data_IF_096060998566
#
_entry.id   IF_096060998566
#
_cell.length_a   1.000
_cell.length_b   1.000
_cell.length_c   1.000
_cell.angle_alpha   90.00
_cell.angle_beta   90.00
_cell.angle_gamma   90.00
#
_symmetry.space_group_name_H-M   'P 1'
#
loop_
_entity.id
_entity.type
_entity.pdbx_description
1 polymer ?
#
# COMPACT_ATOMS: atom_id res chain seq x y z
N UNK A 1 25.80 -0.99 -4.48
CA UNK A 1 25.21 -0.34 -3.32
C UNK A 1 24.86 1.10 -3.73
N UNK A 2 25.52 1.98 -4.57
CA UNK A 2 24.97 2.94 -5.14
C UNK A 2 23.80 3.12 -5.99
N UNK A 3 23.45 1.86 -7.03
CA UNK A 3 22.50 1.52 -7.77
C UNK A 3 20.95 1.32 -6.75
N UNK A 4 21.22 0.95 -5.75
CA UNK A 4 20.01 0.54 -4.53
C UNK A 4 19.40 1.70 -4.33
N UNK A 5 20.29 2.84 -3.64
CA UNK A 5 19.93 4.31 -3.48
C UNK A 5 19.51 4.79 -4.04
N UNK A 6 19.95 4.86 -5.20
CA UNK A 6 19.15 6.09 -6.50
C UNK A 6 18.30 5.51 -6.95
N UNK A 7 18.20 3.95 -6.98
CA UNK A 7 16.15 3.40 -7.34
C UNK A 7 15.19 3.75 -5.94
N UNK A 8 15.65 3.64 -5.03
CA UNK A 8 14.78 4.05 -3.73
C UNK A 8 14.62 5.56 -3.94
N UNK A 9 15.65 6.29 -3.87
CA UNK A 9 15.39 7.85 -4.35
C UNK A 9 14.74 7.97 -5.53
N UNK A 10 14.74 7.27 -6.47
CA UNK A 10 14.07 7.50 -7.96
C UNK A 10 12.54 7.29 -7.65
N UNK A 11 12.67 6.20 -6.95
CA UNK A 11 10.75 5.91 -6.68
C UNK A 11 9.95 6.88 -5.56
N UNK A 12 10.63 6.63 -4.33
CA UNK A 12 10.14 7.61 -3.72
C UNK A 12 9.79 9.36 -4.30
N UNK A 13 10.66 9.77 -4.79
CA UNK A 13 10.97 11.45 -5.64
C UNK A 13 9.27 10.61 -6.90
N UNK A 14 9.65 9.79 -7.73
CA UNK A 14 8.10 9.59 -8.90
C UNK A 14 7.09 9.39 -8.07
N UNK A 15 7.35 9.04 -6.51
CA UNK A 15 5.87 9.20 -6.12
C UNK A 15 5.29 10.90 -5.80
N UNK A 16 6.57 11.47 -5.25
CA UNK A 16 6.27 12.92 -4.62
C UNK A 16 5.87 13.58 -5.54
N UNK A 17 6.78 13.65 -7.15
CA UNK A 17 6.19 14.36 -8.21
C UNK A 17 4.78 13.98 -8.42
N UNK A 18 3.96 13.15 -8.04
CA UNK A 18 2.73 12.42 -8.61
C UNK A 18 1.46 13.29 -8.01
N UNK A 19 1.54 14.62 -7.80
CA UNK A 19 0.48 15.46 -7.22
C UNK A 19 -0.73 15.07 -7.30
N UNK A 20 -0.96 14.14 -8.64
CA UNK A 20 -2.50 13.58 -8.64
C UNK A 20 -2.31 12.27 -7.56
N UNK A 21 -1.70 11.40 -7.89
CA UNK A 21 -1.16 10.72 -6.84
C UNK A 21 -1.04 10.61 -5.15
N UNK A 22 -0.71 11.55 -5.11
CA UNK A 22 -0.97 11.79 -3.58
C UNK A 22 -2.24 12.62 -3.03
N UNK A 23 -3.05 13.45 -4.25
CA UNK A 23 -4.01 13.97 -3.62
C UNK A 23 -5.23 12.93 -3.64
N UNK A 24 -4.74 11.97 -4.44
CA UNK A 24 -5.95 10.69 -4.51
C UNK A 24 -5.96 9.22 -3.20
N UNK A 25 -4.24 9.89 -2.91
CA UNK A 25 -4.01 8.81 -1.96
C UNK A 25 -4.75 9.26 -0.71
N UNK A 26 -4.65 10.79 -0.44
CA UNK A 26 -5.82 11.50 0.68
C UNK A 26 -7.08 11.73 0.78
N UNK A 27 -7.49 12.09 -0.67
CA UNK A 27 -8.89 11.73 -0.57
C UNK A 27 -9.82 10.99 -0.15
N UNK A 28 -9.02 9.90 -1.11
CA UNK A 28 -10.11 8.72 -1.07
C UNK A 28 -9.85 7.46 0.64
N UNK A 29 -9.13 7.80 1.65
CA UNK A 29 -8.88 7.83 2.71
C UNK A 29 -10.09 8.44 3.80
N UNK A 30 -9.98 9.86 3.19
CA UNK A 30 -10.66 11.03 4.11
C UNK A 30 -12.54 10.78 3.75
N UNK A 31 -12.70 10.45 2.19
CA UNK A 31 -13.72 9.87 1.85
C UNK A 31 -14.40 8.82 2.58
N UNK A 32 -13.53 7.46 2.74
CA UNK A 32 -13.79 6.48 3.44
C UNK A 32 -14.27 6.77 5.10
N UNK A 33 -13.41 7.88 5.82
CA UNK A 33 -13.70 8.48 7.08
C UNK A 33 -15.01 8.72 7.30
N UNK A 34 -15.32 9.81 6.65
CA UNK A 34 -16.33 10.72 6.19
C UNK A 34 -17.66 10.05 6.65
N UNK A 35 -17.63 9.20 5.45
CA UNK A 35 -19.42 8.72 4.93
C UNK A 35 -19.38 7.12 6.00
N UNK A 36 -17.87 6.46 6.07
CA UNK A 36 -18.15 5.12 7.31
C UNK A 36 -17.90 5.65 8.29
N UNK A 37 -17.05 6.46 8.59
CA UNK A 37 -16.80 6.88 10.43
C UNK A 37 -17.78 8.35 10.46
N UNK A 38 -18.67 8.94 10.06
CA UNK A 38 -19.37 9.86 10.42
C UNK A 38 -20.66 9.32 10.03
N UNK A 39 -21.19 8.71 9.22
CA UNK A 39 -22.49 8.26 8.33
C UNK A 39 -23.04 6.86 9.29
N UNK A 40 -21.38 6.06 9.55
CA UNK A 40 -22.15 4.58 10.07
C UNK A 40 -21.91 4.47 11.37
N UNK A 41 -20.73 5.30 12.42
CA UNK A 41 -20.83 5.48 13.82
C UNK A 41 -22.54 5.72 14.23
N UNK A 42 -23.23 6.16 13.38
CA UNK A 42 -24.27 6.53 14.51
C UNK A 42 -25.78 5.02 14.20
N UNK A 43 -25.50 4.44 13.14
CA UNK A 43 -25.91 2.78 13.04
C UNK A 43 -25.87 2.01 13.76
N UNK A 44 -23.83 1.92 13.86
CA UNK A 44 -23.31 0.98 14.80
C UNK A 44 -23.38 1.29 16.39
N UNK A 45 -23.94 2.19 16.74
CA UNK A 45 -24.36 2.62 18.59
C UNK A 45 -24.82 1.74 19.10
N UNK A 46 -25.34 0.28 18.68
CA UNK A 46 -26.14 -0.60 19.06
C UNK A 46 -24.57 -1.50 19.95
N UNK A 47 -25.06 -2.73 20.88
CA UNK A 47 -24.05 -2.90 22.35
C UNK A 47 -22.84 -3.27 21.52
N UNK A 48 -21.93 -2.48 22.54
CA UNK A 48 -20.61 -2.51 22.69
C UNK A 48 -19.93 -4.30 22.82
N UNK A 49 -20.94 -5.03 22.98
CA UNK A 49 -20.20 -6.29 23.35
C UNK A 49 -19.67 -7.13 22.10
N UNK A 50 -20.31 -6.61 20.52
CA UNK A 50 -20.20 -7.13 19.65
C UNK A 50 -18.62 -7.17 19.20
N UNK A 51 -18.09 -6.16 18.93
CA UNK A 51 -16.56 -5.94 19.37
C UNK A 51 -15.74 -5.80 20.39
N UNK A 52 -16.06 -6.89 21.05
CA UNK A 52 -15.31 -7.09 22.36
C UNK A 52 -14.94 -6.07 23.24
N UNK A 53 -15.78 -5.10 23.89
CA UNK A 53 -16.52 -3.72 24.48
C UNK A 53 -15.42 -2.96 23.75
N UNK A 54 -14.55 -2.68 22.59
CA UNK A 54 -14.28 -1.58 21.93
C UNK A 54 -15.30 -1.03 20.97
N UNK A 55 -14.69 0.31 20.78
CA UNK A 55 -15.76 1.33 19.86
C UNK A 55 -15.64 0.88 18.28
N UNK A 56 -16.30 0.90 17.64
CA UNK A 56 -15.74 -0.01 15.98
C UNK A 56 -15.34 0.63 15.18
N UNK A 57 -15.02 2.09 15.18
CA UNK A 57 -14.22 2.79 14.80
C UNK A 57 -12.67 2.10 15.34
N UNK A 58 -12.69 1.89 16.28
CA UNK A 58 -11.06 0.94 16.73
C UNK A 58 -10.63 -0.34 16.15
N UNK A 59 -11.68 -1.07 16.34
CA UNK A 59 -11.68 -2.41 15.85
C UNK A 59 -11.44 -2.27 14.05
N UNK A 60 -12.34 -1.27 13.65
CA UNK A 60 -12.01 -1.18 11.92
C UNK A 60 -10.78 -0.99 11.13
N UNK A 61 -9.91 -0.02 12.63
CA UNK A 61 -8.77 1.06 11.75
C UNK A 61 -7.40 0.27 11.74
N UNK A 62 -6.92 -0.66 12.25
CA UNK A 62 -5.85 -2.22 12.05
C UNK A 62 -6.15 -2.95 10.20
N UNK A 63 -7.79 -3.27 10.18
CA UNK A 63 -8.41 -3.51 8.67
C UNK A 63 -8.24 -2.45 7.81
N UNK A 64 -8.83 -1.64 7.46
CA UNK A 64 -8.35 -0.06 6.23
C UNK A 64 -6.73 -0.19 6.74
N UNK A 65 -5.96 -0.04 7.52
CA UNK A 65 -4.43 0.36 7.12
C UNK A 65 -4.20 -1.43 6.22
N UNK A 66 -4.47 -2.50 7.27
CA UNK A 66 -4.10 -3.56 6.27
C UNK A 66 -3.94 -3.62 4.36
N UNK A 67 -5.61 -3.44 4.71
CA UNK A 67 -6.13 -3.51 3.18
C UNK A 67 -5.14 -2.03 2.58
N UNK A 68 -5.13 -1.36 3.12
CA UNK A 68 -4.57 0.37 2.38
C UNK A 68 -3.29 -0.54 1.82
N UNK A 69 -2.04 -1.40 3.03
CA UNK A 69 -0.82 -1.15 1.78
C UNK A 69 -1.23 -2.71 1.27
N UNK A 70 -1.94 -3.54 1.29
CA UNK A 70 -2.25 -4.58 0.37
C UNK A 70 -2.71 -4.05 -1.13
N UNK A 71 -3.49 -3.46 -1.13
CA UNK A 71 -3.92 -2.31 -2.02
C UNK A 71 -2.66 -1.86 -2.96
N UNK A 72 -2.04 -1.06 -2.15
CA UNK A 72 -1.19 -0.26 -2.46
C UNK A 72 0.28 -1.13 -3.13
N UNK A 73 0.58 -1.84 -2.21
CA UNK A 73 1.88 -3.38 -2.77
C UNK A 73 1.12 -3.89 -3.84
N UNK A 74 -0.28 -4.08 -4.35
CA UNK A 74 -0.46 -4.66 -5.67
C UNK A 74 -0.19 -3.79 -6.98
N UNK A 75 -0.73 -2.72 -6.48
CA UNK A 75 -0.64 -1.89 -7.61
C UNK A 75 0.84 -1.54 -8.13
N UNK A 76 1.71 -1.24 -6.77
CA UNK A 76 2.93 -1.16 -7.45
C UNK A 76 3.76 -1.65 -8.64
N UNK A 77 3.13 -3.20 -8.54
CA UNK A 77 3.19 -4.23 -9.64
C UNK A 77 3.04 -3.86 -10.79
N UNK A 78 1.49 -3.05 -11.23
CA UNK A 78 1.50 -2.63 -12.50
C UNK A 78 2.09 -1.80 -13.27
N UNK A 79 2.93 -0.57 -12.22
CA UNK A 79 4.08 0.19 -12.60
C UNK A 79 5.10 -0.95 -13.42
N UNK A 80 5.70 -1.98 -12.94
CA UNK A 80 6.53 -2.89 -13.45
C UNK A 80 6.10 -3.26 -14.81
N UNK A 81 5.13 -3.45 -15.17
CA UNK A 81 4.72 -4.25 -16.67
C UNK A 81 4.14 -2.66 -17.47
N UNK A 82 3.84 -1.81 -17.11
CA UNK A 82 3.89 -0.25 -17.63
C UNK A 82 5.65 0.31 -17.75
N UNK A 83 6.62 -0.05 -16.63
CA UNK A 83 8.35 0.35 -16.95
C UNK A 83 8.65 -0.44 -18.20
N UNK A 84 8.51 -1.90 -18.21
CA UNK A 84 8.41 -2.89 -19.25
C UNK A 84 7.92 -2.34 -20.78
N UNK A 85 6.69 -2.33 -20.81
CA UNK A 85 5.94 -1.72 -21.98
C UNK A 85 6.18 -0.71 -23.01
N UNK A 86 6.79 0.18 -21.98
CA UNK A 86 6.78 1.98 -22.69
C UNK A 86 8.79 1.68 -23.02
N UNK A 87 9.21 0.73 -22.88
CA UNK A 87 10.91 0.39 -23.20
C UNK A 87 11.77 1.06 -22.73
N UNK A 88 11.86 1.00 -21.29
CA UNK A 88 12.57 1.26 -20.12
C UNK A 88 13.53 0.18 -19.85
N UNK A 89 13.16 -0.88 -20.48
CA UNK A 89 14.10 -2.28 -20.92
C UNK A 89 14.89 -1.94 -22.04
N UNK A 90 14.52 -0.79 -22.81
CA UNK A 90 15.88 -1.29 -23.89
C UNK A 90 16.80 0.45 -23.17
N UNK A 91 16.50 1.21 -22.30
CA UNK A 91 17.38 2.05 -21.63
C UNK A 91 18.11 1.37 -21.05
N UNK A 92 17.76 0.01 -19.74
CA UNK A 92 18.23 -0.77 -18.74
C UNK A 92 18.99 -1.59 -19.71
N UNK A 93 18.75 -1.67 -20.93
CA UNK A 93 20.14 -2.89 -21.79
C UNK A 93 21.60 -1.76 -21.82
N UNK A 94 21.27 -0.24 -21.36
CA UNK A 94 22.24 0.22 -22.23
C UNK A 94 22.99 0.88 -20.76
N UNK A 95 22.69 0.56 -19.42
CA UNK A 95 22.57 1.13 -18.07
C UNK A 95 23.38 -0.02 -17.55
N UNK A 96 24.59 0.01 -17.11
CA UNK A 96 25.80 -1.37 -16.53
C UNK A 96 25.42 -1.34 -15.07
N UNK A 97 23.84 -1.63 -14.12
CA UNK A 97 23.60 -1.59 -13.19
C UNK A 97 23.46 -2.85 -13.18
N UNK A 98 23.40 -3.40 -11.69
CA UNK A 98 22.83 -5.06 -11.92
C UNK A 98 21.50 -5.52 -11.43
N UNK A 99 20.81 -5.89 -12.16
CA UNK A 99 19.12 -6.16 -12.48
C UNK A 99 18.98 -6.36 -10.76
N UNK A 100 19.34 -6.99 -10.41
CA UNK A 100 19.47 -7.39 -8.58
C UNK A 100 18.81 -6.55 -7.84
N UNK A 101 20.30 -5.24 -7.72
CA UNK A 101 20.24 -4.14 -6.89
C UNK A 101 18.94 -3.26 -7.55
N UNK A 102 18.86 -3.06 -8.64
CA UNK A 102 17.56 -2.11 -9.03
C UNK A 102 16.03 -2.65 -8.73
N UNK A 103 16.01 -4.08 -9.11
CA UNK A 103 14.69 -4.73 -8.59
C UNK A 103 14.28 -5.00 -6.70
N UNK A 104 15.64 -4.93 -6.16
CA UNK A 104 15.78 -4.34 -4.52
C UNK A 104 15.57 -3.41 -4.40
N UNK A 105 15.93 -2.33 -4.98
CA UNK A 105 15.79 -0.89 -3.97
C UNK A 105 14.71 -0.43 -4.74
N UNK A 106 13.68 -1.17 -5.81
CA UNK A 106 12.62 -0.06 -6.11
C UNK A 106 11.56 -1.13 -5.35
N UNK A 107 11.56 -2.51 -4.82
CA UNK A 107 11.02 -2.99 -3.95
C UNK A 107 10.51 -2.25 -2.53
N UNK A 108 12.02 -1.91 -1.88
CA UNK A 108 12.30 -0.98 -0.96
C UNK A 108 11.67 0.70 -1.05
N UNK A 109 11.64 1.46 -2.22
CA UNK A 109 11.11 2.25 -2.26
C UNK A 109 9.33 2.01 -2.77
N UNK A 110 8.71 1.55 -3.49
CA UNK A 110 7.88 1.19 -3.49
C UNK A 110 6.62 0.73 -2.06
N UNK A 111 7.59 -0.13 -1.06
CA UNK A 111 7.27 -0.41 -0.04
C UNK A 111 7.17 0.60 1.22
N UNK A 112 7.97 1.42 1.05
CA UNK A 112 8.51 3.14 1.82
C UNK A 112 6.88 3.64 1.76
N UNK A 113 6.34 3.20 0.43
CA UNK A 113 5.17 3.98 -0.23
C UNK A 113 4.03 3.78 0.36
N UNK A 114 4.08 1.97 -0.07
CA UNK A 114 2.70 2.00 0.90
C UNK A 114 2.85 1.94 2.20
N UNK A 115 4.21 1.89 2.79
CA UNK A 115 3.79 1.96 4.37
C UNK A 115 3.67 3.71 4.67
N UNK A 116 3.82 4.76 3.78
CA UNK A 116 3.49 6.04 4.28
C UNK A 116 1.90 6.08 4.10
N UNK A 117 1.42 5.24 3.02
CA UNK A 117 0.08 5.70 2.84
C UNK A 117 -0.75 4.75 3.95
N UNK A 118 -0.11 3.86 4.33
CA UNK A 118 -0.54 3.44 5.66
C UNK A 118 -0.57 3.86 6.87
N UNK A 119 0.23 4.62 6.93
CA UNK A 119 0.36 5.92 8.45
C UNK A 119 -0.15 6.84 8.13
N UNK A 120 -0.31 7.04 6.93
CA UNK A 120 -1.70 8.59 6.79
C UNK A 120 -3.11 8.16 7.39
N UNK A 121 -3.08 7.18 7.21
CA UNK A 121 -4.61 6.53 7.51
C UNK A 121 -4.78 6.29 9.03
N UNK A 122 -3.90 5.42 9.53
CA UNK A 122 -3.40 5.40 10.78
C UNK A 122 -3.62 6.49 11.74
N UNK A 123 -3.06 7.72 10.81
CA UNK A 123 -2.86 9.14 11.93
C UNK A 123 -4.64 9.65 11.94
N UNK A 124 -4.85 9.66 10.67
CA UNK A 124 -6.46 9.96 10.37
C UNK A 124 -7.57 9.22 11.44
N UNK A 125 -7.05 7.83 11.65
CA UNK A 125 -7.80 7.23 12.51
C UNK A 125 -7.81 7.44 13.68
N UNK A 126 -6.42 7.68 14.24
CA UNK A 126 -5.90 8.64 15.68
C UNK A 126 -6.91 9.49 15.78
N UNK A 127 -6.97 10.34 14.96
CA UNK A 127 -8.29 11.42 15.20
C UNK A 127 -9.54 11.21 15.38
N UNK A 128 -10.06 10.38 15.21
CA UNK A 128 -11.41 9.65 15.67
C UNK A 128 -11.63 8.36 16.34
N UNK A 129 -10.67 7.69 16.81
CA UNK A 129 -10.75 6.55 17.50
C UNK A 129 -9.39 6.67 18.67
N UNK A 130 -10.37 6.67 19.92
CA UNK A 130 -9.27 6.34 20.94
C UNK A 130 -8.18 5.25 20.58
N UNK A 131 -7.33 5.57 20.30
CA UNK A 131 -6.03 4.25 19.97
C UNK A 131 -4.95 4.53 20.75
N UNK A 132 -4.16 3.68 21.21
CA UNK A 132 -3.09 3.99 22.02
C UNK A 132 -2.20 3.99 21.00
N UNK A 133 -1.23 5.12 21.55
CA UNK A 133 -0.03 5.73 21.11
C UNK A 133 1.49 4.43 21.04
N UNK A 134 1.68 3.43 21.77
CA UNK A 134 2.17 2.59 22.03
C UNK A 134 2.13 2.00 20.85
N UNK A 135 0.78 1.44 20.19
CA UNK A 135 0.52 0.50 19.33
C UNK A 135 0.85 1.31 18.19
N UNK A 136 0.84 2.55 17.47
CA UNK A 136 1.33 3.21 16.52
C UNK A 136 3.21 2.58 15.74
N UNK A 137 4.19 2.47 16.72
CA UNK A 137 5.59 2.26 16.06
C UNK A 137 5.30 0.42 15.66
N UNK A 138 4.74 -0.29 16.26
CA UNK A 138 4.79 -1.91 15.81
C UNK A 138 3.88 -1.64 14.75
N UNK A 139 2.44 -1.15 14.56
CA UNK A 139 2.24 -1.57 13.51
C UNK A 139 2.03 -0.54 12.03
N UNK A 140 3.33 0.44 12.37
CA UNK A 140 4.33 0.84 10.93
C UNK A 140 5.15 -0.37 10.91
N UNK A 141 5.97 -0.82 12.04
CA UNK A 141 6.66 -1.64 11.62
C UNK A 141 6.13 -3.03 10.28
N UNK A 142 5.16 -3.62 11.23
CA UNK A 142 4.30 -5.01 10.79
C UNK A 142 3.79 -4.20 9.37
N UNK A 143 3.24 -3.24 9.21
CA UNK A 143 2.83 -2.45 7.82
C UNK A 143 4.38 -2.90 6.79
N UNK A 144 5.34 -2.05 7.31
CA UNK A 144 6.47 -2.21 6.39
C UNK A 144 6.89 -3.20 6.21
N UNK A 145 6.93 -4.44 6.79
CA UNK A 145 7.32 -6.18 6.42
C UNK A 145 6.28 -6.57 5.39
N UNK A 146 4.88 -6.02 6.12
CA UNK A 146 3.54 -6.29 5.21
C UNK A 146 3.81 -5.86 3.65
N UNK A 147 3.96 -4.82 3.72
CA UNK A 147 4.37 -4.17 2.40
C UNK A 147 5.34 -4.40 1.08
N UNK A 148 6.70 -4.62 2.31
CA UNK A 148 7.69 -5.02 1.80
C UNK A 148 7.77 -6.93 0.67
N UNK A 149 6.69 -7.76 1.79
CA UNK A 149 6.61 -9.47 1.42
C UNK A 149 5.70 -9.23 0.12
N UNK A 150 4.17 -8.46 -0.13
CA UNK A 150 3.29 -8.12 -0.98
C UNK A 150 3.61 -7.31 -1.93
N UNK A 151 4.72 -6.68 -2.21
CA UNK A 151 5.22 -5.77 -3.27
C UNK A 151 6.07 -6.40 -3.95
N UNK A 152 7.04 -7.47 -3.13
CA UNK A 152 7.96 -8.64 -3.91
C UNK A 152 7.31 -9.80 -4.48
N UNK A 153 5.83 -9.65 -3.65
CA UNK A 153 4.93 -11.04 -4.48
C UNK A 153 4.20 -9.99 -5.86
N UNK A 154 3.61 -9.24 -6.14
CA UNK A 154 3.53 -8.67 -6.91
C UNK A 154 4.33 -8.20 -8.07
N UNK A 155 5.36 -7.68 -7.46
CA UNK A 155 6.62 -7.60 -8.59
C UNK A 155 7.13 -8.94 -9.47
N UNK A 156 7.21 -9.59 -8.23
CA UNK A 156 7.35 -11.10 -8.99
C UNK A 156 6.27 -11.71 -9.97
N UNK A 157 5.13 -11.26 -9.80
CA UNK A 157 4.02 -11.86 -10.55
C UNK A 157 3.98 -11.19 -12.25
N UNK A 158 4.54 -9.87 -11.66
CA UNK A 158 4.67 -8.82 -12.92
C UNK A 158 5.84 -9.01 -13.41
N UNK A 159 6.83 -9.36 -13.35
CA UNK A 159 8.14 -10.01 -13.87
C UNK A 159 7.67 -11.60 -15.20
N UNK A 160 6.40 -11.67 -15.11
CA UNK A 160 6.10 -13.36 -15.47
C UNK A 160 4.63 -12.57 -16.61
N UNK A 161 4.53 -11.52 -16.15
CA UNK A 161 2.86 -11.07 -17.08
C UNK A 161 3.67 -9.96 -18.50
N UNK A 162 2.91 -10.16 -18.89
CA UNK A 162 3.07 -9.01 -20.34
C UNK A 162 1.92 -8.12 -20.81
N UNK A 163 0.65 -8.46 -20.26
CA UNK A 163 -0.37 -7.25 -20.48
C UNK A 163 -0.73 -7.08 -18.70
N UNK A 164 -1.25 -5.86 -18.82
CA UNK A 164 -1.76 -5.14 -17.69
C UNK A 164 -2.98 -5.40 -17.15
N UNK A 165 -4.06 -5.40 -18.35
CA UNK A 165 -5.71 -6.31 -17.87
C UNK A 165 -5.25 -7.81 -17.25
N UNK A 166 -4.62 -8.33 -17.95
CA UNK A 166 -3.88 -9.70 -17.24
C UNK A 166 -3.72 -9.92 -15.67
N UNK A 167 -2.87 -8.97 -15.14
CA UNK A 167 -2.28 -8.39 -14.20
C UNK A 167 -3.21 -8.24 -13.01
N UNK A 168 -4.02 -7.14 -13.24
CA UNK A 168 -5.03 -6.86 -13.42
C UNK A 168 -6.28 -7.86 -12.65
N UNK A 169 -6.48 -8.72 -13.44
CA UNK A 169 -7.74 -9.81 -13.47
C UNK A 169 -7.04 -10.86 -12.40
N UNK A 170 -5.64 -11.10 -12.43
CA UNK A 170 -5.34 -12.15 -11.34
C UNK A 170 -4.95 -11.52 -9.93
N UNK A 171 -4.78 -10.17 -9.86
CA UNK A 171 -4.42 -9.55 -8.75
C UNK A 171 -6.14 -9.26 -8.13
N UNK A 172 -6.97 -9.13 -8.79
CA UNK A 172 -8.32 -8.96 -8.28
C UNK A 172 -9.25 -10.39 -7.83
N UNK A 173 -8.67 -11.42 -8.52
CA UNK A 173 -8.85 -12.80 -8.32
C UNK A 173 -8.28 -12.80 -6.50
N UNK A 174 -7.53 -12.45 -6.72
CA UNK A 174 -6.11 -12.65 -5.35
C UNK A 174 -6.63 -11.68 -4.16
N UNK A 175 -7.25 -10.39 -4.42
CA UNK A 175 -7.29 -9.16 -3.61
C UNK A 175 -8.81 -9.92 -2.95
N UNK A 176 -9.71 -10.54 -3.30
CA UNK A 176 -10.92 -10.77 -2.59
C UNK A 176 -10.36 -11.49 -1.37
N UNK A 177 -10.30 -12.74 -1.58
CA UNK A 177 -9.41 -13.83 -0.41
C UNK A 177 -8.45 -13.31 0.59
N UNK A 178 -7.75 -12.40 0.23
CA UNK A 178 -7.00 -12.05 1.25
C UNK A 178 -7.51 -10.84 2.06
N UNK A 179 -8.19 -10.13 1.48
CA UNK A 179 -8.97 -9.17 2.35
C UNK A 179 -10.32 -10.04 3.68
N UNK A 180 -10.61 -10.94 3.37
CA UNK A 180 -11.36 -11.47 4.04
C UNK A 180 -10.33 -12.04 5.14
N UNK A 181 -8.99 -12.20 4.66
CA UNK A 181 -8.05 -13.18 5.93
C UNK A 181 -7.29 -11.64 6.65
N UNK A 182 -7.59 -11.02 6.46
CA UNK A 182 -7.15 -10.00 6.89
C UNK A 182 -8.11 -9.05 7.98
#
# INVERSE_FOLDING_TARGET
MRAFLTMVYRQTRRFLRSKSRIVGMILNPIIWIVFFGIGWSRIFKGPMEIFGGVDYLTFLAPGIFAMTIFNQSFISGVSVIWDKEFGFLKEVLVAPTSRKESIAGRIFGDSIVATCQGTLILLLTFSIAKLDIFGILPSILIGFMLALAFTSFGVSIATKMESMEGFHAIVGILMLPLIFLS
#
